data_IF_519054595628
#
_entry.id   IF_519054595628
#
_cell.length_a   1.000
_cell.length_b   1.000
_cell.length_c   1.000
_cell.angle_alpha   90.00
_cell.angle_beta   90.00
_cell.angle_gamma   90.00
#
_symmetry.space_group_name_H-M   'P 1'
#
loop_
_entity.id
_entity.type
_entity.pdbx_description
1 polymer ?
#
# COMPACT_ATOMS: atom_id res chain seq x y z
N UNK A 1 4.17 -22.75 -2.65
CA UNK A 1 4.43 -22.03 -1.93
C UNK A 1 4.63 -21.14 -2.23
N UNK A 2 5.90 -20.80 -3.56
CA UNK A 2 6.29 -19.61 -3.92
C UNK A 2 5.14 -18.36 -4.75
N UNK A 3 3.71 -19.03 -5.03
CA UNK A 3 2.90 -17.77 -5.69
C UNK A 3 2.46 -16.87 -4.88
N UNK A 4 2.36 -17.13 -3.47
CA UNK A 4 1.36 -16.00 -3.01
C UNK A 4 2.18 -14.94 -2.03
N UNK A 5 3.78 -15.51 -1.32
CA UNK A 5 4.54 -15.03 -1.57
C UNK A 5 5.16 -13.48 -2.42
N UNK A 6 5.39 -14.16 -3.81
CA UNK A 6 5.10 -13.26 -4.85
C UNK A 6 3.88 -12.38 -4.84
N UNK A 7 3.34 -12.65 -4.64
CA UNK A 7 2.19 -11.30 -4.93
C UNK A 7 1.94 -10.55 -4.16
N UNK A 8 2.17 -11.21 -2.58
CA UNK A 8 2.28 -9.79 -1.48
C UNK A 8 3.85 -8.97 -1.65
N UNK A 9 4.82 -9.90 -2.24
CA UNK A 9 5.57 -8.45 -2.70
C UNK A 9 5.46 -7.48 -3.80
N UNK A 10 4.83 -8.14 -5.05
CA UNK A 10 3.85 -7.22 -5.36
C UNK A 10 3.54 -5.89 -4.84
N UNK A 11 2.77 -6.56 -4.36
CA UNK A 11 1.79 -5.38 -3.59
C UNK A 11 2.60 -4.44 -2.89
N UNK A 12 3.50 -5.58 -1.78
CA UNK A 12 4.28 -4.77 -1.16
C UNK A 12 5.23 -2.82 -2.07
N UNK A 13 5.84 -3.73 -2.97
CA UNK A 13 6.47 -2.97 -3.85
C UNK A 13 5.86 -1.55 -4.41
N UNK A 14 4.38 -1.92 -5.21
CA UNK A 14 3.44 -0.54 -5.57
C UNK A 14 3.37 0.36 -4.01
N UNK A 15 3.34 -0.13 -2.87
CA UNK A 15 2.73 0.75 -2.10
C UNK A 15 4.39 1.01 -1.40
N UNK A 16 5.41 0.71 -1.43
CA UNK A 16 7.01 0.97 -1.21
C UNK A 16 7.05 2.36 -2.36
N UNK A 17 6.73 1.78 -3.93
CA UNK A 17 7.50 2.70 -5.07
C UNK A 17 6.32 4.31 -4.66
N UNK A 18 4.62 4.09 -4.09
CA UNK A 18 4.05 5.38 -4.41
C UNK A 18 4.17 6.16 -3.20
N UNK A 19 4.20 5.46 -2.12
CA UNK A 19 4.39 6.00 -0.65
C UNK A 19 5.24 6.39 0.34
N UNK A 20 6.81 5.52 -0.95
CA UNK A 20 8.25 5.85 0.10
C UNK A 20 7.82 5.24 1.47
N UNK A 21 7.15 3.64 1.57
CA UNK A 21 6.76 3.01 2.60
C UNK A 21 7.83 2.06 3.23
N UNK A 22 8.43 2.66 4.27
CA UNK A 22 9.24 1.89 4.86
C UNK A 22 8.64 0.27 5.50
N UNK A 23 9.89 -0.78 5.40
CA UNK A 23 9.75 -2.24 6.06
C UNK A 23 8.35 -1.83 7.35
N UNK A 24 8.46 -0.93 8.16
CA UNK A 24 7.66 -1.51 8.90
C UNK A 24 6.84 -0.73 9.14
N UNK A 25 6.22 0.00 7.98
CA UNK A 25 5.16 0.97 7.51
C UNK A 25 4.32 -0.10 6.42
N UNK A 26 4.82 -1.08 6.04
CA UNK A 26 4.37 -2.07 5.28
C UNK A 26 3.55 -3.22 5.89
N UNK A 27 4.71 -3.60 6.95
CA UNK A 27 3.99 -4.61 7.93
C UNK A 27 3.31 -4.07 8.55
N UNK A 28 2.95 -2.85 8.86
CA UNK A 28 1.65 -2.90 9.94
C UNK A 28 0.63 -2.37 9.46
N UNK A 29 1.04 -1.95 7.59
CA UNK A 29 -0.41 -1.85 7.25
C UNK A 29 -1.43 -2.56 7.38
N UNK A 30 -2.78 -1.88 7.80
CA UNK A 30 -4.05 -2.59 7.66
C UNK A 30 -5.06 -2.16 6.65
N UNK A 31 -5.93 -3.16 6.56
CA UNK A 31 -7.39 -2.97 5.81
C UNK A 31 -7.74 -1.49 6.05
N UNK A 32 -8.38 -0.80 7.39
CA UNK A 32 -8.43 0.31 7.41
C UNK A 32 -7.67 1.24 6.92
N UNK A 33 -6.30 1.23 6.62
CA UNK A 33 -5.76 2.07 6.45
C UNK A 33 -6.07 2.53 4.79
N UNK A 34 -6.83 2.00 4.16
CA UNK A 34 -7.08 1.62 2.50
C UNK A 34 -8.14 1.66 2.29
N UNK A 35 -8.05 2.79 1.47
CA UNK A 35 -10.04 2.97 0.83
C UNK A 35 -9.69 3.25 -0.89
N UNK A 36 -11.17 2.94 -1.38
CA UNK A 36 -10.79 3.10 -2.48
C UNK A 36 -12.08 3.96 -3.20
N UNK A 37 -11.65 5.02 -3.85
CA UNK A 37 -12.39 6.05 -3.99
C UNK A 37 -12.12 6.14 -5.72
N UNK A 38 -13.14 5.59 -6.27
CA UNK A 38 -13.52 5.67 -8.17
C UNK A 38 -12.37 4.72 -8.07
N UNK A 39 -11.43 4.83 -9.03
CA UNK A 39 -10.31 4.59 -10.15
C UNK A 39 -9.13 4.77 -9.28
N UNK A 40 -8.81 4.95 -7.94
CA UNK A 40 -7.73 5.59 -7.10
C UNK A 40 -7.77 4.46 -5.73
N UNK A 41 -6.93 4.03 -5.42
CA UNK A 41 -7.00 3.74 -3.67
C UNK A 41 -5.80 4.70 -3.13
N UNK A 42 -6.67 5.22 -1.96
CA UNK A 42 -6.24 6.52 -0.73
C UNK A 42 -5.70 5.44 0.00
N UNK A 43 -4.76 6.11 0.57
CA UNK A 43 -3.60 5.30 1.65
C UNK A 43 -3.38 5.97 2.35
N UNK A 44 -3.84 5.80 3.79
CA UNK A 44 -3.77 6.90 5.09
C UNK A 44 -2.64 6.08 6.28
N UNK A 45 -1.79 6.32 6.30
CA UNK A 45 -0.83 5.61 7.45
C UNK A 45 -0.71 6.68 8.21
N UNK A 46 -1.15 6.62 9.40
CA UNK A 46 -1.65 7.38 10.60
C UNK A 46 -0.41 7.65 11.61
N UNK A 47 0.28 6.18 11.34
CA UNK A 47 1.54 6.33 12.96
C UNK A 47 3.00 5.69 11.65
N UNK A 48 3.67 6.67 11.94
CA UNK A 48 5.22 7.16 11.88
C UNK A 48 5.86 7.24 12.70
N UNK A 49 6.90 6.25 13.08
CA UNK A 49 8.09 6.45 13.98
C UNK A 49 8.43 7.83 14.19
N UNK A 50 8.81 8.33 13.34
CA UNK A 50 9.67 10.11 13.21
C UNK A 50 9.24 10.93 12.65
N UNK A 51 7.86 10.23 11.70
CA UNK A 51 7.58 11.37 10.80
C UNK A 51 6.10 11.65 10.89
N UNK A 52 5.27 12.54 10.56
CA UNK A 52 4.20 13.05 10.06
C UNK A 52 3.17 11.80 9.32
N UNK A 53 1.71 12.19 9.55
CA UNK A 53 1.23 10.67 9.50
C UNK A 53 1.10 11.55 7.41
N UNK A 54 0.94 10.27 6.85
CA UNK A 54 1.33 10.25 5.03
C UNK A 54 0.09 10.04 4.25
N UNK A 55 -0.43 10.56 3.66
CA UNK A 55 -1.46 10.16 2.69
C UNK A 55 -0.76 9.99 1.81
N UNK A 56 -1.12 9.43 0.82
CA UNK A 56 -0.97 9.32 -0.63
C UNK A 56 -2.10 8.17 -1.32
N UNK A 57 -2.09 8.48 -2.61
CA UNK A 57 -2.79 8.17 -3.84
C UNK A 57 -1.88 6.31 -4.36
N UNK A 58 -2.73 5.35 -4.73
CA UNK A 58 -2.36 4.51 -5.85
C UNK A 58 -3.11 4.69 -7.12
N UNK A 59 -2.93 5.09 -7.93
CA UNK A 59 -3.70 5.02 -9.24
C UNK A 59 -3.07 4.08 -10.87
N UNK A 60 -3.60 4.57 -11.87
CA UNK A 60 -3.50 3.52 -13.01
C UNK A 60 -3.32 2.07 -12.84
N UNK A 61 -2.77 1.13 -13.88
CA UNK A 61 -2.77 -0.17 -13.95
C UNK A 61 -2.52 -0.91 -12.18
N UNK A 62 -1.97 -0.05 -11.11
CA UNK A 62 -1.58 -0.29 -10.08
C UNK A 62 -2.58 -0.75 -9.06
N UNK A 63 -3.54 -0.05 -9.52
CA UNK A 63 -5.06 -0.06 -8.60
C UNK A 63 -5.39 -1.85 -8.95
N UNK A 64 -5.71 -2.11 -10.42
CA UNK A 64 -6.22 -3.61 -10.56
C UNK A 64 -5.54 -4.54 -9.72
N UNK A 65 -3.90 -4.42 -9.40
CA UNK A 65 -2.69 -5.17 -8.82
C UNK A 65 -3.04 -4.95 -7.47
N UNK A 66 -3.32 -4.09 -7.04
CA UNK A 66 -3.71 -4.22 -5.62
C UNK A 66 -5.36 -4.59 -5.04
N UNK A 67 -6.16 -4.52 -5.94
CA UNK A 67 -7.37 -4.84 -5.74
C UNK A 67 -7.89 -6.60 -5.78
N UNK A 68 -6.72 -6.94 -6.43
CA UNK A 68 -6.72 -8.51 -6.54
C UNK A 68 -6.41 -9.19 -5.68
N UNK A 69 -5.32 -8.71 -4.57
CA UNK A 69 -4.52 -9.43 -3.73
C UNK A 69 -4.61 -9.03 -2.28
#
# INVERSE_FOLDING_TARGET
MQKREFLAIKVAAIFGICGGMRRQELTDLKLSNIKKEGDIIVVNIIKCKNQEPQLFTIHDSYVEYVEKY
#
